data_IF_223948590637
#
_entry.id   IF_223948590637
#
_cell.length_a   1.000
_cell.length_b   1.000
_cell.length_c   1.000
_cell.angle_alpha   90.00
_cell.angle_beta   90.00
_cell.angle_gamma   90.00
#
_symmetry.space_group_name_H-M   'P 1'
#
loop_
_entity.id
_entity.type
_entity.pdbx_description
1 polymer ?
#
# COMPACT_ATOMS: atom_id res chain seq x y z
N UNK A 1 -45.15 -49.58 -30.37
CA UNK A 1 -44.26 -48.78 -30.93
C UNK A 1 -44.24 -47.46 -29.76
N UNK A 2 -43.77 -47.79 -28.89
CA UNK A 2 -43.64 -46.87 -27.72
C UNK A 2 -42.30 -47.59 -26.78
N UNK A 3 -41.02 -47.38 -27.15
CA UNK A 3 -39.93 -47.05 -26.33
C UNK A 3 -38.80 -45.87 -26.87
N UNK A 4 -38.80 -44.93 -27.72
CA UNK A 4 -37.85 -43.85 -28.33
C UNK A 4 -37.79 -42.58 -27.80
N UNK A 5 -38.89 -42.15 -27.34
CA UNK A 5 -39.63 -40.75 -26.59
C UNK A 5 -38.97 -40.55 -25.46
N UNK A 6 -38.93 -41.29 -24.56
CA UNK A 6 -38.94 -41.20 -22.88
C UNK A 6 -37.17 -41.28 -22.42
N UNK A 7 -36.11 -40.93 -24.07
CA UNK A 7 -34.95 -41.80 -23.59
C UNK A 7 -34.17 -39.88 -23.68
N UNK A 8 -34.19 -39.45 -24.84
CA UNK A 8 -34.28 -38.31 -24.86
C UNK A 8 -34.31 -37.27 -24.19
N UNK A 9 -35.69 -37.16 -23.53
CA UNK A 9 -36.35 -35.86 -22.84
C UNK A 9 -35.89 -36.01 -21.30
N UNK A 10 -35.33 -37.45 -20.71
CA UNK A 10 -34.51 -37.60 -19.72
C UNK A 10 -32.78 -36.55 -19.31
N UNK A 11 -32.51 -37.06 -20.78
CA UNK A 11 -31.44 -36.63 -20.96
C UNK A 11 -30.65 -34.67 -20.88
N UNK A 12 -32.44 -34.37 -21.38
CA UNK A 12 -32.14 -32.85 -21.86
C UNK A 12 -32.62 -32.26 -20.46
N UNK A 13 -33.28 -32.68 -19.34
CA UNK A 13 -33.69 -32.72 -17.97
C UNK A 13 -32.62 -32.30 -16.92
N UNK A 14 -31.95 -33.06 -17.34
CA UNK A 14 -30.55 -33.68 -16.85
C UNK A 14 -29.36 -32.53 -16.96
N UNK A 15 -29.15 -32.34 -18.31
CA UNK A 15 -27.84 -31.23 -18.84
C UNK A 15 -28.59 -29.88 -18.19
N UNK A 16 -29.90 -29.46 -18.39
CA UNK A 16 -30.40 -28.58 -18.00
C UNK A 16 -30.10 -28.01 -16.49
N UNK A 17 -30.32 -28.88 -15.91
CA UNK A 17 -29.92 -28.70 -14.16
C UNK A 17 -28.70 -28.36 -14.01
N UNK A 18 -27.61 -29.01 -14.56
CA UNK A 18 -26.52 -28.63 -14.04
C UNK A 18 -25.64 -27.58 -14.70
N UNK A 19 -26.36 -27.27 -15.53
CA UNK A 19 -25.81 -25.83 -16.35
C UNK A 19 -26.38 -24.72 -15.85
N UNK A 20 -27.60 -24.90 -15.09
CA UNK A 20 -27.72 -23.46 -14.32
C UNK A 20 -26.99 -23.28 -13.42
N UNK A 21 -26.78 -24.50 -12.57
CA UNK A 21 -25.53 -24.24 -11.14
C UNK A 21 -24.50 -24.12 -11.31
N UNK A 22 -23.91 -24.06 -12.81
CA UNK A 22 -22.42 -23.33 -12.48
C UNK A 22 -22.60 -22.21 -13.15
N UNK A 23 -23.57 -21.29 -13.07
CA UNK A 23 -23.42 -19.88 -13.70
C UNK A 23 -24.03 -18.80 -12.26
N UNK A 24 -24.25 -19.41 -11.50
CA UNK A 24 -24.81 -18.59 -10.02
C UNK A 24 -23.34 -18.75 -8.99
N UNK A 25 -22.59 -19.28 -9.47
CA UNK A 25 -21.50 -19.31 -8.50
C UNK A 25 -19.76 -18.47 -8.88
N UNK A 26 -20.30 -18.35 -9.97
CA UNK A 26 -19.12 -17.80 -10.79
C UNK A 26 -19.05 -16.39 -10.12
N UNK A 27 -20.19 -15.32 -10.16
CA UNK A 27 -20.25 -14.13 -9.58
C UNK A 27 -19.92 -14.55 -8.01
N UNK A 28 -20.47 -15.30 -7.61
CA UNK A 28 -19.68 -15.45 -5.68
C UNK A 28 -18.29 -15.83 -5.97
N UNK A 29 -17.69 -16.31 -6.77
CA UNK A 29 -15.93 -16.11 -6.55
C UNK A 29 -15.36 -15.06 -7.12
N UNK A 30 -16.03 -14.22 -7.67
CA UNK A 30 -15.30 -12.56 -8.46
C UNK A 30 -15.68 -11.55 -7.19
N UNK A 31 -16.78 -12.34 -6.16
CA UNK A 31 -17.00 -11.24 -5.04
C UNK A 31 -16.06 -11.30 -4.06
N UNK A 32 -15.84 -12.64 -3.91
CA UNK A 32 -14.99 -12.79 -2.52
C UNK A 32 -13.54 -12.92 -2.12
N UNK A 33 -13.04 -11.98 -4.02
CA UNK A 33 -11.36 -11.61 -3.37
C UNK A 33 -11.49 -10.25 -3.28
N UNK A 34 -12.81 -9.24 -2.76
CA UNK A 34 -12.44 -8.07 -2.40
C UNK A 34 -13.29 -8.06 -0.97
N UNK A 35 -13.28 -8.96 -0.28
CA UNK A 35 -13.95 -9.59 0.92
C UNK A 35 -12.72 -8.59 1.53
N UNK A 36 -12.40 -7.77 2.44
CA UNK A 36 -11.76 -7.18 2.71
C UNK A 36 -10.91 -8.18 3.66
N UNK A 37 -9.37 -8.58 3.39
CA UNK A 37 -8.55 -9.08 4.50
C UNK A 37 -8.33 -7.77 5.24
N UNK A 38 -9.09 -7.65 6.30
CA UNK A 38 -9.34 -6.65 7.57
C UNK A 38 -7.75 -6.07 7.84
N UNK A 39 -6.91 -5.51 7.05
CA UNK A 39 -5.27 -5.15 7.88
C UNK A 39 -5.87 -4.40 9.01
N UNK A 40 -4.85 -5.37 9.84
CA UNK A 40 -5.10 -4.34 11.30
C UNK A 40 -4.93 -2.76 10.98
N UNK A 41 -4.67 -1.88 10.48
CA UNK A 41 -4.40 -0.75 10.01
C UNK A 41 -5.68 -0.19 9.41
N UNK A 42 -6.95 -0.27 10.48
CA UNK A 42 -7.90 0.69 10.22
C UNK A 42 -8.27 2.05 10.39
N UNK A 43 -7.20 2.26 10.65
CA UNK A 43 -7.01 4.26 10.88
C UNK A 43 -6.32 4.72 9.30
N UNK A 44 -5.48 3.91 8.26
CA UNK A 44 -4.72 4.57 7.36
C UNK A 44 -6.06 3.91 6.22
N UNK A 45 -6.73 2.87 6.40
CA UNK A 45 -7.68 2.88 5.50
C UNK A 45 -8.33 4.12 5.69
N UNK A 46 -9.02 3.76 6.88
CA UNK A 46 -9.96 5.14 7.02
C UNK A 46 -9.81 6.60 6.72
N UNK A 47 -8.42 6.78 6.90
CA UNK A 47 -7.37 7.90 5.82
C UNK A 47 -7.39 8.37 4.72
N UNK A 48 -7.17 7.07 3.81
CA UNK A 48 -7.76 6.93 2.40
C UNK A 48 -8.75 6.64 2.22
N UNK A 49 -10.17 6.49 2.82
CA UNK A 49 -11.47 6.69 2.08
C UNK A 49 -11.78 8.07 2.64
N UNK A 50 -11.42 9.16 3.52
CA UNK A 50 -11.61 10.14 3.46
C UNK A 50 -11.16 11.01 2.47
N UNK A 51 -9.63 10.98 2.10
CA UNK A 51 -8.98 11.49 0.88
C UNK A 51 -10.05 10.90 -0.35
N UNK A 52 -10.21 10.20 -0.44
CA UNK A 52 -11.11 9.47 -1.77
C UNK A 52 -12.25 10.07 -1.69
N UNK A 53 -13.30 10.16 -0.64
CA UNK A 53 -14.40 10.77 -0.57
C UNK A 53 -14.94 12.53 -0.81
N UNK A 54 -13.55 13.02 0.05
CA UNK A 54 -13.66 14.68 -0.08
C UNK A 54 -12.71 15.16 -1.23
N UNK A 55 -11.30 14.40 -1.11
CA UNK A 55 -11.01 15.10 -2.44
C UNK A 55 -10.11 13.98 -4.03
N UNK A 56 -11.48 13.67 -4.39
CA UNK A 56 -10.99 12.31 -5.54
C UNK A 56 -9.82 12.41 -6.10
N UNK A 57 -9.58 13.67 -7.12
CA UNK A 57 -9.13 14.07 -8.01
C UNK A 57 -7.51 14.24 -7.97
N UNK A 58 -7.89 14.49 -6.19
CA UNK A 58 -6.02 14.23 -5.29
C UNK A 58 -5.91 12.77 -5.56
N UNK A 59 -6.87 12.24 -5.11
CA UNK A 59 -6.70 10.49 -4.89
C UNK A 59 -6.28 9.99 -6.29
N UNK A 60 -6.74 9.76 -6.83
CA UNK A 60 -6.34 9.46 -8.21
C UNK A 60 -5.08 10.06 -9.06
N UNK A 61 -4.96 11.30 -8.59
CA UNK A 61 -3.36 11.87 -9.29
C UNK A 61 -2.44 11.25 -8.15
N UNK A 62 -2.75 10.89 -7.48
CA UNK A 62 -1.52 10.08 -6.38
C UNK A 62 -1.29 8.86 -6.44
N UNK A 63 -2.26 8.16 -6.66
CA UNK A 63 -2.03 7.36 -7.52
C UNK A 63 -1.06 6.68 -8.78
N UNK A 64 -1.64 7.95 -9.54
CA UNK A 64 -0.78 7.61 -11.11
C UNK A 64 0.51 8.20 -10.43
N UNK A 65 0.38 9.14 -9.73
CA UNK A 65 2.32 9.68 -9.22
C UNK A 65 2.95 7.87 -8.35
N UNK A 66 2.34 7.33 -7.97
CA UNK A 66 3.34 6.02 -7.26
C UNK A 66 3.32 5.36 -8.31
N UNK A 67 2.03 4.86 -8.96
CA UNK A 67 2.46 4.28 -10.27
C UNK A 67 3.42 4.49 -11.00
N UNK A 68 3.65 5.97 -11.39
CA UNK A 68 4.62 6.29 -12.07
C UNK A 68 5.97 6.00 -11.15
N UNK A 69 6.37 6.44 -10.21
CA UNK A 69 7.84 6.16 -9.80
C UNK A 69 7.56 4.60 -9.22
N UNK A 70 6.92 3.80 -9.38
CA UNK A 70 7.77 2.46 -8.94
C UNK A 70 7.92 1.78 -10.39
N UNK A 71 7.12 2.23 -11.72
CA UNK A 71 7.83 2.08 -12.93
C UNK A 71 9.13 2.69 -13.35
N UNK A 72 9.60 3.63 -12.81
CA UNK A 72 10.70 4.33 -13.22
C UNK A 72 12.01 3.49 -12.14
N UNK A 73 11.10 2.85 -10.82
CA UNK A 73 12.54 1.94 -10.59
C UNK A 73 12.31 0.76 -10.97
N UNK A 74 11.58 0.03 -11.41
CA UNK A 74 11.39 -1.28 -12.35
C UNK A 74 12.43 -0.76 -13.77
N UNK A 75 11.99 0.58 -14.36
CA UNK A 75 13.08 0.73 -15.52
C UNK A 75 14.10 0.88 -15.39
N UNK A 76 14.99 1.25 -13.90
CA UNK A 76 15.96 1.85 -13.68
C UNK A 76 16.57 0.10 -13.01
N UNK A 77 15.59 -0.98 -12.98
CA UNK A 77 15.65 -2.33 -12.61
C UNK A 77 17.09 -2.31 -11.01
N UNK A 78 16.31 -1.08 -10.54
CA UNK A 78 16.12 -0.66 -8.58
C UNK A 78 15.06 -1.75 -8.16
N UNK A 79 14.32 -2.28 -8.82
CA UNK A 79 13.42 -3.09 -8.70
C UNK A 79 13.27 -4.57 -9.61
N UNK A 80 12.93 -5.89 -9.59
CA UNK A 80 12.43 -6.96 -10.14
C UNK A 80 11.10 -6.46 -11.48
N UNK A 81 9.99 -6.29 -10.45
CA UNK A 81 8.71 -6.08 -10.66
C UNK A 81 7.81 -4.78 -9.96
N UNK A 82 6.84 -5.10 -10.18
CA UNK A 82 5.67 -3.98 -9.17
C UNK A 82 5.11 -4.70 -8.50
N UNK A 83 5.57 -5.71 -7.94
CA UNK A 83 5.04 -6.54 -6.40
C UNK A 83 5.71 -6.08 -5.50
N UNK A 84 4.44 -6.30 -4.22
CA UNK A 84 4.66 -6.03 -3.06
C UNK A 84 6.74 -6.64 -2.52
N UNK A 85 6.95 -7.79 -2.93
CA UNK A 85 8.12 -8.89 -2.97
C UNK A 85 9.17 -7.90 -3.47
N UNK A 86 9.21 -7.30 -4.66
CA UNK A 86 9.94 -6.47 -4.85
C UNK A 86 10.41 -5.44 -4.13
N UNK A 87 9.79 -4.55 -3.61
CA UNK A 87 9.63 -3.82 -2.17
C UNK A 87 10.49 -4.22 -1.33
N UNK A 88 9.94 -4.98 -0.65
CA UNK A 88 10.33 -6.39 0.30
C UNK A 88 11.61 -6.58 0.42
N UNK A 89 12.41 -7.03 -0.79
CA UNK A 89 13.88 -6.72 -1.40
C UNK A 89 14.24 -6.03 -1.56
N UNK A 90 14.47 -4.97 -1.68
CA UNK A 90 14.68 -3.55 -1.65
C UNK A 90 15.14 -2.93 -0.49
N UNK A 91 14.31 -2.74 0.08
CA UNK A 91 14.38 -2.53 1.60
C UNK A 91 15.27 -3.33 2.60
N UNK A 92 15.34 -4.57 2.30
CA UNK A 92 16.24 -5.54 3.12
C UNK A 92 17.38 -5.00 2.45
N UNK A 93 17.78 -4.86 1.21
CA UNK A 93 18.90 -4.21 1.09
C UNK A 93 19.28 -3.07 1.66
N UNK A 94 18.78 -2.36 2.00
CA UNK A 94 18.61 -1.00 2.55
C UNK A 94 18.95 -1.15 3.99
N UNK A 95 18.55 -2.12 4.52
CA UNK A 95 18.48 -2.70 5.99
C UNK A 95 19.80 -3.29 6.49
N UNK A 96 20.80 -3.89 5.40
CA UNK A 96 21.66 -4.40 5.30
C UNK A 96 22.82 -3.51 5.19
N UNK A 97 22.63 -2.40 4.31
CA UNK A 97 23.48 -1.15 3.94
C UNK A 97 22.74 -0.19 4.45
N UNK A 98 23.44 1.03 4.80
CA UNK A 98 22.68 2.17 5.24
C UNK A 98 23.52 3.32 4.45
N UNK A 99 24.35 2.67 3.14
CA UNK A 99 24.70 3.69 1.99
C UNK A 99 24.29 3.11 0.85
N UNK A 100 23.56 2.02 0.97
CA UNK A 100 22.79 1.70 -0.48
C UNK A 100 21.91 2.87 -1.20
N UNK A 101 22.31 2.81 -2.25
CA UNK A 101 21.97 4.06 -3.46
C UNK A 101 20.49 3.95 -4.23
N UNK A 102 19.33 4.53 -4.47
CA UNK A 102 18.55 3.96 -5.10
C UNK A 102 18.53 5.11 -6.82
N UNK A 103 19.01 4.19 -7.84
CA UNK A 103 18.73 5.21 -8.75
C UNK A 103 17.19 5.64 -9.32
N UNK A 104 16.72 7.08 -8.89
CA UNK A 104 15.79 7.38 -9.76
C UNK A 104 15.82 8.94 -10.27
N UNK A 105 15.27 9.39 -11.16
CA UNK A 105 14.79 10.75 -11.67
C UNK A 105 13.81 11.44 -11.55
N UNK A 106 12.87 10.40 -10.38
CA UNK A 106 11.39 10.68 -10.31
C UNK A 106 11.51 11.50 -8.83
N UNK A 107 10.74 12.70 -8.47
CA UNK A 107 11.14 13.15 -7.17
C UNK A 107 9.63 12.95 -7.19
N UNK A 108 9.25 12.37 -6.09
CA UNK A 108 7.89 11.66 -5.83
C UNK A 108 7.47 12.98 -4.68
N UNK A 109 8.61 13.97 -4.03
CA UNK A 109 7.93 14.60 -3.40
C UNK A 109 7.35 16.16 -3.96
N UNK A 110 8.45 16.63 -4.56
CA UNK A 110 7.78 17.52 -5.68
C UNK A 110 6.34 17.25 -6.84
N UNK A 111 6.05 16.18 -6.96
CA UNK A 111 4.87 15.79 -7.92
C UNK A 111 3.66 15.56 -6.99
N UNK A 112 4.10 14.95 -5.80
CA UNK A 112 3.00 15.04 -4.78
C UNK A 112 2.20 16.27 -4.37
N UNK A 113 3.54 17.26 -3.82
CA UNK A 113 3.51 18.58 -3.63
C UNK A 113 2.69 19.75 -5.05
N UNK A 114 3.01 19.33 -6.15
CA UNK A 114 2.54 19.92 -7.28
C UNK A 114 1.19 19.39 -7.24
N UNK A 115 0.32 18.31 -6.88
CA UNK A 115 -0.82 17.69 -7.16
C UNK A 115 -1.83 18.24 -6.23
N UNK A 116 -1.31 18.49 -4.87
CA UNK A 116 -2.19 19.00 -3.69
C UNK A 116 -1.93 20.68 -4.10
N UNK A 117 -0.60 21.54 -4.65
CA UNK A 117 -1.34 22.74 -4.59
C UNK A 117 -2.20 23.17 -6.04
N UNK A 118 -2.25 21.89 -6.93
CA UNK A 118 -3.11 22.00 -8.05
C UNK A 118 -4.41 21.69 -7.84
N UNK A 119 -5.14 20.93 -6.48
CA UNK A 119 -6.41 20.88 -5.86
C UNK A 119 -6.51 21.29 -4.68
N UNK A 120 -6.01 22.57 -3.85
CA UNK A 120 -5.59 22.81 -2.40
C UNK A 120 -6.17 22.05 -1.42
N UNK A 121 -5.54 20.59 -1.50
CA UNK A 121 -5.43 19.60 -0.80
C UNK A 121 -4.94 19.73 0.51
N UNK A 122 -5.68 19.59 1.02
CA UNK A 122 -5.51 19.71 2.92
C UNK A 122 -4.78 18.53 3.79
N UNK A 123 -3.79 17.57 3.98
CA UNK A 123 -3.97 16.32 4.38
C UNK A 123 -4.20 16.35 5.97
N UNK A 124 -3.48 17.27 6.42
CA UNK A 124 -3.68 17.52 8.31
C UNK A 124 -5.24 17.85 8.36
N UNK A 125 -6.45 18.27 7.86
CA UNK A 125 -7.62 18.50 7.72
C UNK A 125 -8.19 16.96 7.65
N UNK A 126 -8.01 15.87 6.54
CA UNK A 126 -8.45 14.85 6.68
C UNK A 126 -8.24 13.85 7.62
N UNK A 127 -6.82 13.55 8.28
CA UNK A 127 -6.39 13.12 9.61
C UNK A 127 -6.98 13.69 10.72
N UNK A 128 -7.12 15.08 10.83
CA UNK A 128 -8.04 15.61 11.86
C UNK A 128 -9.57 15.04 11.95
N UNK A 129 -10.26 15.16 10.70
CA UNK A 129 -11.46 13.93 10.90
C UNK A 129 -11.80 13.11 11.48
N UNK A 130 -10.35 12.19 11.42
CA UNK A 130 -10.07 10.83 11.54
C UNK A 130 -9.94 10.74 13.19
N UNK A 131 -10.64 10.76 13.95
CA UNK A 131 -9.44 10.72 16.00
C UNK A 131 -9.02 9.85 15.92
N UNK A 132 -7.85 10.23 15.91
CA UNK A 132 -6.54 9.51 16.27
C UNK A 132 -6.76 8.43 17.58
N UNK A 133 -7.33 9.06 18.87
CA UNK A 133 -7.53 8.86 19.63
C UNK A 133 -8.65 7.11 19.56
N UNK A 134 -9.21 6.69 18.76
CA UNK A 134 -10.12 5.62 18.52
C UNK A 134 -9.28 4.58 18.11
N UNK A 135 -8.05 4.85 17.60
CA UNK A 135 -7.32 3.87 17.01
C UNK A 135 -5.87 3.54 17.94
N UNK A 136 -5.74 4.41 18.70
CA UNK A 136 -4.69 4.25 19.58
C UNK A 136 -4.77 3.22 20.33
N UNK A 137 -5.95 2.41 20.72
CA UNK A 137 -6.24 1.60 21.62
C UNK A 137 -6.17 -0.17 20.38
N UNK A 138 -4.79 -0.85 20.58
CA UNK A 138 -4.61 -1.64 20.27
C UNK A 138 -3.84 -1.92 18.91
N UNK A 139 -3.11 -1.38 18.62
CA UNK A 139 -2.12 -0.64 17.76
C UNK A 139 -2.44 -0.69 16.21
N UNK A 140 -4.15 -0.79 16.40
CA UNK A 140 -4.75 -0.59 15.14
C UNK A 140 -4.56 0.69 13.84
N UNK A 141 -3.52 1.63 14.40
CA UNK A 141 -2.72 2.62 13.40
C UNK A 141 -1.23 2.25 13.04
N UNK A 142 -1.13 1.59 11.97
CA UNK A 142 0.54 0.63 12.04
C UNK A 142 1.59 2.25 12.13
N UNK A 143 1.40 3.23 11.48
CA UNK A 143 2.02 4.44 11.51
C UNK A 143 2.07 4.86 12.75
N UNK A 144 1.41 4.66 13.60
CA UNK A 144 1.57 4.91 15.44
C UNK A 144 2.59 3.74 15.85
N UNK A 145 2.75 2.37 15.59
CA UNK A 145 3.68 1.23 15.99
C UNK A 145 4.83 1.54 15.54
N UNK A 146 5.38 1.84 14.08
CA UNK A 146 6.01 2.58 13.56
C UNK A 146 6.89 3.51 14.36
N UNK A 147 6.07 4.30 14.65
CA UNK A 147 6.78 6.19 15.60
C UNK A 147 7.01 4.69 16.90
N UNK A 148 6.43 4.47 17.93
CA UNK A 148 6.57 3.83 18.77
C UNK A 148 8.05 2.47 18.82
N UNK A 149 7.96 1.77 17.92
CA UNK A 149 9.28 1.01 17.60
C UNK A 149 10.25 2.19 17.54
N UNK A 150 10.17 2.93 16.23
CA UNK A 150 11.63 3.64 16.67
C UNK A 150 11.82 4.84 17.48
N UNK A 151 11.26 4.94 18.27
CA UNK A 151 10.96 5.64 19.94
C UNK A 151 12.33 4.81 20.85
N UNK A 152 11.60 3.61 20.45
CA UNK A 152 12.61 2.14 21.35
C UNK A 152 13.85 2.18 20.41
N UNK A 153 14.12 2.10 19.67
CA UNK A 153 15.25 1.92 18.86
C UNK A 153 16.07 3.77 18.92
N UNK A 154 15.50 4.19 19.04
CA UNK A 154 16.40 6.21 19.66
C UNK A 154 16.41 6.03 20.87
N UNK A 155 15.73 5.38 21.64
CA UNK A 155 16.34 5.18 22.98
C UNK A 155 17.31 4.22 23.85
N UNK A 156 17.77 3.79 22.79
CA UNK A 156 18.66 2.19 22.94
C UNK A 156 20.15 2.67 22.51
N UNK A 157 19.87 3.32 21.52
CA UNK A 157 20.90 3.43 20.25
C UNK A 157 21.65 4.95 20.12
N UNK A 158 20.64 5.97 20.58
CA UNK A 158 20.93 7.48 20.35
C UNK A 158 20.77 8.23 19.18
N UNK A 159 19.75 7.12 18.20
CA UNK A 159 19.57 7.46 16.99
C UNK A 159 18.89 6.30 16.17
N UNK A 160 18.18 6.57 14.93
CA UNK A 160 17.78 5.62 14.01
C UNK A 160 18.67 5.87 12.70
N UNK A 161 19.41 4.93 12.06
CA UNK A 161 20.04 4.98 11.32
C UNK A 161 18.71 4.63 10.10
N UNK A 162 18.91 5.06 8.69
CA UNK A 162 18.34 4.56 7.44
C UNK A 162 18.57 2.93 7.48
N UNK A 163 19.33 1.90 7.78
CA UNK A 163 19.23 0.86 7.79
C UNK A 163 18.10 -0.14 8.96
N UNK A 164 18.15 0.54 10.13
CA UNK A 164 17.15 0.85 11.54
C UNK A 164 15.49 1.27 11.09
N UNK A 165 15.57 1.70 10.04
CA UNK A 165 14.09 2.76 9.65
C UNK A 165 13.45 1.80 8.49
N UNK A 166 14.12 0.82 7.65
CA UNK A 166 13.96 0.19 6.29
C UNK A 166 14.02 -1.07 7.32
N UNK A 167 14.42 -1.46 8.77
CA UNK A 167 14.21 -2.53 9.21
C UNK A 167 12.80 -2.94 9.78
N UNK A 168 12.11 -1.17 10.23
CA UNK A 168 11.31 -1.21 11.10
C UNK A 168 9.85 -1.33 10.13
N UNK A 169 9.85 -0.73 8.46
CA UNK A 169 9.10 -0.64 7.76
C UNK A 169 8.99 -2.32 7.50
N UNK A 170 9.92 -3.00 7.59
CA UNK A 170 9.42 -4.20 7.53
C UNK A 170 8.64 -5.35 8.18
N UNK A 171 8.93 -4.79 9.55
CA UNK A 171 8.44 -5.51 10.93
C UNK A 171 7.03 -4.95 11.06
N UNK A 172 6.58 -4.12 10.51
CA UNK A 172 5.31 -3.22 10.64
C UNK A 172 4.29 -3.54 9.49
N UNK A 173 4.63 -3.14 8.37
CA UNK A 173 4.24 -3.08 7.16
C UNK A 173 3.71 -4.55 6.73
N UNK A 174 2.45 -4.74 5.78
CA UNK A 174 2.44 -6.32 5.12
C UNK A 174 1.84 -6.04 3.81
N UNK A 175 1.85 -7.11 2.63
CA UNK A 175 1.61 -7.16 1.65
C UNK A 175 0.00 -6.08 1.42
N UNK A 176 -0.95 -6.41 2.22
CA UNK A 176 -2.03 -5.37 2.55
C UNK A 176 -1.93 -4.06 2.46
N UNK A 177 -1.65 -3.69 3.53
CA UNK A 177 -0.85 -2.44 3.70
C UNK A 177 -0.35 -1.70 2.72
N UNK A 178 0.56 -2.74 1.84
CA UNK A 178 0.78 -2.00 0.44
C UNK A 178 0.01 -1.85 -0.51
N UNK A 179 -1.52 -1.86 -0.38
CA UNK A 179 -2.06 -1.62 -1.57
C UNK A 179 -3.13 -0.11 -0.93
N UNK A 180 -2.31 0.23 0.31
CA UNK A 180 -2.68 1.77 0.57
C UNK A 180 -1.84 2.97 -0.15
N UNK A 181 -2.36 3.87 -0.68
CA UNK A 181 -1.89 4.73 -1.39
C UNK A 181 -0.78 5.44 -0.25
N UNK A 182 -1.92 6.23 0.89
CA UNK A 182 -1.29 6.86 2.08
C UNK A 182 0.41 6.05 2.28
N UNK A 183 0.10 4.59 2.38
CA UNK A 183 1.42 3.42 2.69
C UNK A 183 2.68 3.95 1.48
N UNK A 184 1.75 3.72 0.41
CA UNK A 184 2.76 3.50 -0.28
C UNK A 184 3.75 4.98 -0.91
N UNK A 185 2.95 5.57 -0.47
CA UNK A 185 3.22 7.15 -0.57
C UNK A 185 4.78 7.41 0.74
N UNK A 186 4.45 6.96 1.81
CA UNK A 186 5.36 7.08 2.99
C UNK A 186 6.49 6.38 2.49
N UNK A 187 6.56 5.00 2.23
CA UNK A 187 7.28 4.02 1.76
C UNK A 187 7.91 4.71 0.68
N UNK A 188 7.31 5.14 -0.25
CA UNK A 188 8.13 5.52 -1.86
C UNK A 188 9.32 6.75 -1.62
N UNK A 189 8.33 7.73 -0.77
CA UNK A 189 9.19 9.13 0.11
C UNK A 189 10.69 8.31 0.59
N UNK A 190 10.49 7.36 1.66
CA UNK A 190 11.66 6.91 2.02
C UNK A 190 12.73 6.27 1.11
N UNK A 191 12.35 5.37 -0.36
CA UNK A 191 12.87 5.25 -0.90
C UNK A 191 13.87 6.16 -1.98
N UNK A 192 12.64 6.95 -2.39
CA UNK A 192 13.03 8.46 -3.29
C UNK A 192 14.22 9.02 -2.64
N UNK A 193 15.28 9.22 -3.36
CA UNK A 193 16.69 9.84 -3.29
C UNK A 193 16.39 11.34 -3.25
N UNK A 194 15.48 11.89 -3.96
CA UNK A 194 15.41 12.97 -3.78
C UNK A 194 14.21 13.90 -3.02
N UNK A 195 13.47 13.06 -2.15
CA UNK A 195 12.71 13.38 -0.96
C UNK A 195 13.51 13.92 -0.11
N UNK A 196 13.42 15.10 0.46
CA UNK A 196 13.74 15.42 1.50
C UNK A 196 12.80 14.76 2.71
N UNK A 197 13.91 13.90 3.61
CA UNK A 197 13.90 13.15 4.48
C UNK A 197 12.57 13.82 5.87
N UNK A 198 11.29 14.60 5.15
CA UNK A 198 10.89 15.22 6.89
C UNK A 198 10.05 13.80 7.12
N UNK A 199 10.91 13.30 7.33
CA UNK A 199 9.96 12.51 8.54
C UNK A 199 9.28 12.66 10.18
N UNK A 200 8.43 12.76 10.39
CA UNK A 200 8.08 13.30 11.88
C UNK A 200 8.83 12.88 12.97
N UNK A 201 9.90 12.10 12.51
CA UNK A 201 11.23 11.52 13.27
C UNK A 201 12.32 12.13 12.24
N UNK A 202 13.61 12.67 12.86
CA UNK A 202 14.71 12.66 12.32
C UNK A 202 15.27 11.93 12.16
N UNK A 203 15.72 10.94 10.80
CA UNK A 203 16.14 9.61 10.57
C UNK A 203 17.25 10.49 9.81
N UNK A 204 18.36 10.31 10.04
CA UNK A 204 19.66 11.52 9.96
C UNK A 204 19.67 11.34 8.18
N UNK A 205 20.05 12.19 7.36
CA UNK A 205 20.03 12.09 6.06
C UNK A 205 21.62 11.18 5.63
N UNK A 206 21.30 10.24 4.51
CA UNK A 206 22.72 9.76 4.31
C UNK A 206 23.76 10.72 4.40
N UNK A 207 24.98 10.59 5.01
CA UNK A 207 26.24 11.23 5.22
C UNK A 207 26.59 11.28 3.81
N UNK A 208 26.61 12.19 2.77
CA UNK A 208 27.76 12.55 1.78
C UNK A 208 29.05 12.12 2.45
N UNK A 209 30.08 11.59 1.68
CA UNK A 209 31.19 11.02 2.20
C UNK A 209 32.11 12.59 2.00
#
# INVERSE_FOLDING_TARGET
MFSLVSFEYANILFTMKISSIFLILIPLFYTSKIASQVTTNTYEVAVNESIKINDPEYYTGLIKILDGFQKELFTRNSIADTTYNSYVHLLNQISKDSTFEVTSNYAIGDSVQKLAKRFNYNGLKQMKTIGLAKYMQNNKAKSMLLNQKAGEVYKEKGGVSRADYAQLLLDVYDENDFQLPTIRLQLFRFIDPNSDGVFYMYVGKPTQK
#
